data_IF_847371646615
#
_entry.id   IF_847371646615
#
_cell.length_a   1.000
_cell.length_b   1.000
_cell.length_c   1.000
_cell.angle_alpha   90.00
_cell.angle_beta   90.00
_cell.angle_gamma   90.00
#
_symmetry.space_group_name_H-M   'P 1'
#
loop_
_entity.id
_entity.type
_entity.pdbx_description
1 polymer ?
#
# COMPACT_ATOMS: atom_id res chain seq x y z
N UNK A 1 -16.20 -3.24 11.12
CA UNK A 1 -14.02 -3.64 12.13
C UNK A 1 -13.76 -4.92 11.10
N UNK A 2 -12.38 -4.59 10.56
CA UNK A 2 -12.16 -5.79 8.94
C UNK A 2 -11.50 -6.52 10.22
N UNK A 3 -11.92 -7.88 10.55
CA UNK A 3 -10.57 -9.04 11.06
C UNK A 3 -10.02 -9.43 9.70
N UNK A 4 -9.00 -9.70 10.16
CA UNK A 4 -7.96 -10.25 9.10
C UNK A 4 -8.70 -11.32 8.41
N UNK A 5 -8.04 -11.50 7.15
CA UNK A 5 -9.00 -12.45 6.36
C UNK A 5 -8.14 -13.74 6.48
N UNK A 6 -9.21 -14.43 6.94
CA UNK A 6 -8.23 -15.51 6.92
C UNK A 6 -8.17 -16.41 6.09
N UNK A 7 -8.70 -16.16 4.99
CA UNK A 7 -8.05 -16.88 3.89
C UNK A 7 -8.03 -15.77 2.60
N UNK A 8 -7.16 -15.84 2.26
CA UNK A 8 -6.18 -14.64 1.05
C UNK A 8 -6.71 -15.49 -0.41
N UNK A 9 -7.78 -15.75 -0.60
CA UNK A 9 -7.88 -16.05 -2.34
C UNK A 9 -8.68 -14.25 -2.84
N UNK A 10 -8.71 -14.81 -4.05
CA UNK A 10 -9.20 -13.53 -4.75
C UNK A 10 -10.45 -12.83 -4.62
N UNK A 11 -11.37 -14.11 -3.94
CA UNK A 11 -13.34 -13.53 -4.00
C UNK A 11 -13.16 -13.00 -2.70
N UNK A 12 -12.42 -14.03 -1.82
CA UNK A 12 -12.66 -13.24 -0.44
C UNK A 12 -11.92 -11.91 -0.29
N UNK A 13 -10.59 -11.49 -1.36
CA UNK A 13 -10.51 -10.18 -0.75
C UNK A 13 -11.41 -9.20 -1.91
N UNK A 14 -11.65 -9.74 -2.96
CA UNK A 14 -12.21 -8.67 -3.74
C UNK A 14 -13.94 -8.17 -3.03
N UNK A 15 -14.78 -9.09 -1.72
CA UNK A 15 -15.57 -9.13 -1.61
C UNK A 15 -15.41 -8.00 -0.35
N UNK A 16 -14.10 -8.42 0.40
CA UNK A 16 -13.81 -7.10 1.44
C UNK A 16 -13.70 -5.91 0.69
N UNK A 17 -13.08 -6.10 -0.32
CA UNK A 17 -12.71 -4.46 -0.89
C UNK A 17 -14.43 -4.10 -1.47
N UNK A 18 -14.91 -4.63 -2.01
CA UNK A 18 -16.18 -4.43 -2.06
C UNK A 18 -17.15 -3.24 -0.72
N UNK A 19 -17.28 -4.25 0.30
CA UNK A 19 -17.38 -4.15 1.73
C UNK A 19 -16.54 -2.62 2.18
N UNK A 20 -16.03 -2.30 1.77
CA UNK A 20 -15.24 -0.56 2.44
C UNK A 20 -15.15 0.08 1.32
N UNK A 21 -15.82 -0.39 -0.18
CA UNK A 21 -15.89 1.27 -1.12
C UNK A 21 -17.42 1.17 -0.84
N UNK A 22 -18.65 0.08 -0.57
CA UNK A 22 -19.67 0.49 0.22
C UNK A 22 -19.84 1.49 1.14
N UNK A 23 -18.95 1.45 1.90
CA UNK A 23 -18.94 2.26 3.75
C UNK A 23 -18.42 2.90 3.31
N UNK A 24 -17.17 3.61 4.18
CA UNK A 24 -16.54 4.84 4.33
C UNK A 24 -15.90 5.38 3.21
N UNK A 25 -15.30 4.92 2.84
CA UNK A 25 -14.36 5.07 1.27
C UNK A 25 -14.94 5.62 -0.04
N UNK A 26 -16.42 5.48 0.00
CA UNK A 26 -16.83 5.29 -1.72
C UNK A 26 -16.82 6.77 -2.22
N UNK A 27 -17.22 8.01 -1.58
CA UNK A 27 -17.72 9.01 -2.09
C UNK A 27 -16.40 10.09 -2.83
N UNK A 28 -15.73 9.42 -2.23
CA UNK A 28 -14.18 10.16 -3.33
C UNK A 28 -13.34 9.18 -3.72
N UNK A 29 -13.39 8.34 -4.47
CA UNK A 29 -12.50 7.74 -4.85
C UNK A 29 -13.10 6.95 -6.11
N UNK A 30 -12.25 7.28 -7.44
CA UNK A 30 -12.62 7.06 -8.69
C UNK A 30 -11.63 5.70 -9.64
N UNK A 31 -11.09 5.66 -8.48
CA UNK A 31 -9.69 4.59 -9.66
C UNK A 31 -8.61 4.22 -8.05
N UNK A 32 -8.80 2.95 -8.70
CA UNK A 32 -7.82 2.31 -7.34
C UNK A 32 -6.56 1.95 -8.30
N UNK A 33 -5.44 1.76 -7.93
CA UNK A 33 -3.89 1.25 -8.50
C UNK A 33 -3.35 0.22 -7.70
N UNK A 34 -3.11 -1.37 -7.90
CA UNK A 34 -2.69 -1.99 -7.16
C UNK A 34 -1.32 -2.83 -7.58
N UNK A 35 -0.63 -3.55 -7.41
CA UNK A 35 0.11 -4.80 -7.39
C UNK A 35 -0.41 -5.66 -7.93
N UNK A 36 0.51 -6.45 -8.88
CA UNK A 36 -0.17 -8.15 -9.75
C UNK A 36 -0.79 -9.31 -9.08
N UNK A 37 -0.59 -8.64 -7.47
CA UNK A 37 -0.80 -9.91 -6.32
C UNK A 37 -2.00 -10.35 -7.19
N UNK A 38 -2.04 -12.00 -6.99
CA UNK A 38 -3.00 -13.22 -7.01
C UNK A 38 -4.39 -12.74 -6.59
N UNK A 39 -4.06 -12.37 -5.69
CA UNK A 39 -6.08 -11.50 -4.47
C UNK A 39 -6.53 -10.70 -5.74
N UNK A 40 -6.29 -10.14 -6.39
CA UNK A 40 -6.98 -9.31 -7.33
C UNK A 40 -7.31 -9.87 -8.67
N UNK A 41 -6.97 -11.20 -9.02
CA UNK A 41 -7.62 -12.24 -10.06
C UNK A 41 -9.14 -11.96 -10.43
N UNK A 42 -9.97 -11.59 -9.39
CA UNK A 42 -11.60 -11.43 -9.69
C UNK A 42 -11.84 -10.06 -9.42
N UNK A 43 -10.72 -8.89 -9.89
CA UNK A 43 -11.18 -7.17 -9.74
C UNK A 43 -12.25 -6.84 -10.91
N UNK A 44 -12.26 -7.31 -11.72
CA UNK A 44 -13.26 -6.87 -12.31
C UNK A 44 -14.85 -7.12 -11.86
N UNK A 45 -15.21 -7.82 -10.95
CA UNK A 45 -16.30 -7.59 -10.28
C UNK A 45 -16.51 -6.35 -9.49
N UNK A 46 -15.04 -5.61 -8.91
CA UNK A 46 -15.33 -4.42 -8.33
C UNK A 46 -15.57 -3.38 -9.24
N UNK A 47 -14.73 -3.37 -10.68
CA UNK A 47 -15.21 -2.22 -11.12
C UNK A 47 -16.74 -2.44 -11.61
N UNK A 48 -17.42 -3.32 -12.08
CA UNK A 48 -18.74 -3.66 -12.39
C UNK A 48 -19.84 -3.23 -11.43
N UNK A 49 -19.12 -3.83 -10.00
CA UNK A 49 -20.91 -3.74 -8.99
C UNK A 49 -20.27 -1.86 -8.61
N UNK A 50 -19.03 -1.38 -8.68
CA UNK A 50 -18.83 0.11 -7.56
C UNK A 50 -18.58 1.44 -9.05
N UNK A 51 -18.41 0.24 -9.90
CA UNK A 51 -17.96 1.13 -11.28
C UNK A 51 -16.91 2.45 -10.96
N UNK A 52 -15.25 1.35 -10.80
CA UNK A 52 -14.27 1.78 -10.01
C UNK A 52 -13.42 1.48 -11.16
N UNK A 53 -12.35 2.36 -11.67
CA UNK A 53 -11.31 2.16 -12.53
C UNK A 53 -10.24 1.44 -12.14
N UNK A 54 -10.01 0.12 -11.93
CA UNK A 54 -9.27 -0.42 -11.23
C UNK A 54 -7.53 -0.61 -12.34
N UNK A 55 -6.68 -0.30 -12.20
CA UNK A 55 -5.17 -0.03 -12.46
C UNK A 55 -4.24 -0.79 -12.21
N UNK A 56 -3.56 -1.98 -12.78
CA UNK A 56 -2.27 -2.63 -11.77
C UNK A 56 -0.72 -2.04 -12.18
N UNK A 57 0.13 -1.87 -11.33
CA UNK A 57 1.42 -1.84 -11.52
C UNK A 57 2.04 -3.04 -12.87
N UNK A 58 3.17 -2.22 -13.16
CA UNK A 58 4.02 -2.90 -14.20
C UNK A 58 4.51 -3.72 -13.53
N UNK A 59 5.06 -5.44 -14.17
CA UNK A 59 5.89 -6.34 -13.43
C UNK A 59 6.78 -5.86 -12.71
N UNK A 60 7.69 -6.42 -11.67
CA UNK A 60 8.61 -6.07 -11.23
C UNK A 60 8.80 -4.45 -10.91
N UNK A 61 7.83 -3.80 -10.82
CA UNK A 61 7.54 -2.12 -11.11
C UNK A 61 7.28 -1.67 -9.56
N UNK A 62 7.91 -1.75 -8.29
CA UNK A 62 7.04 -1.49 -6.74
C UNK A 62 7.38 -0.09 -6.74
N UNK A 63 7.72 0.44 -7.37
CA UNK A 63 8.10 1.80 -7.35
C UNK A 63 7.60 2.80 -7.64
N UNK A 64 6.44 2.62 -8.76
CA UNK A 64 5.02 2.99 -9.92
C UNK A 64 4.18 3.30 -7.83
N UNK A 65 4.24 3.07 -6.93
CA UNK A 65 3.26 3.00 -5.63
C UNK A 65 4.70 3.71 -4.19
N UNK A 66 5.29 4.66 -4.89
CA UNK A 66 5.96 5.34 -3.67
C UNK A 66 5.18 5.96 -2.21
N UNK A 67 3.97 6.47 -2.76
CA UNK A 67 3.09 6.25 -1.56
C UNK A 67 2.63 5.04 -0.97
N UNK A 68 2.73 3.94 -1.23
CA UNK A 68 2.45 2.73 -0.45
C UNK A 68 3.36 2.43 0.58
N UNK A 69 4.96 2.72 -0.44
CA UNK A 69 6.14 2.20 0.08
C UNK A 69 6.56 3.09 1.61
N UNK A 70 6.07 4.51 1.12
CA UNK A 70 6.35 5.70 2.30
C UNK A 70 5.62 5.16 3.47
N UNK A 71 3.97 4.86 3.35
CA UNK A 71 3.10 4.84 4.24
C UNK A 71 3.42 3.44 5.02
N UNK A 72 3.63 1.96 4.40
CA UNK A 72 3.95 0.91 4.70
C UNK A 72 5.09 0.97 5.84
N UNK A 73 6.24 2.09 5.22
CA UNK A 73 7.73 2.89 6.02
C UNK A 73 7.03 3.19 7.64
N UNK A 74 6.21 4.36 7.28
CA UNK A 74 5.48 4.79 8.76
C UNK A 74 4.85 3.92 9.56
N UNK A 75 3.85 2.86 9.41
CA UNK A 75 3.05 2.04 9.93
C UNK A 75 4.15 1.35 10.51
N UNK A 76 5.55 0.84 9.71
CA UNK A 76 6.40 -0.23 10.65
C UNK A 76 7.71 0.92 11.95
N UNK A 77 7.42 1.87 11.72
CA UNK A 77 7.89 2.78 12.20
C UNK A 77 7.95 3.16 13.64
N UNK A 78 6.02 3.36 13.40
CA UNK A 78 5.27 3.73 14.66
C UNK A 78 4.55 2.49 15.22
N UNK A 79 4.44 1.30 14.65
CA UNK A 79 3.83 -0.12 15.39
C UNK A 79 4.73 -0.77 16.08
N UNK A 80 4.74 -0.63 17.23
CA UNK A 80 5.93 -2.09 17.78
C UNK A 80 5.95 -3.21 16.54
N UNK A 81 6.60 -4.06 16.53
CA UNK A 81 6.49 -5.18 16.22
C UNK A 81 6.33 -6.54 16.53
N UNK A 82 5.05 -6.92 16.00
CA UNK A 82 3.82 -8.11 16.50
C UNK A 82 2.49 -7.33 17.05
N UNK A 83 2.77 -6.17 16.58
CA UNK A 83 1.20 -5.53 16.67
C UNK A 83 0.02 -5.96 16.51
N UNK A 84 -0.95 -6.17 16.58
CA UNK A 84 -2.12 -6.76 16.38
C UNK A 84 -2.94 -5.72 15.58
N UNK A 85 -3.32 -5.81 14.38
CA UNK A 85 -4.15 -4.60 13.72
C UNK A 85 -5.73 -4.65 13.96
N UNK A 86 -5.98 -6.09 14.09
CA UNK A 86 -7.48 -5.95 14.89
C UNK A 86 -7.63 -5.09 15.73
N UNK A 87 -6.63 -4.99 16.82
CA UNK A 87 -7.24 -4.20 18.26
C UNK A 87 -6.73 -3.00 18.17
N UNK A 88 -6.07 -2.39 16.99
CA UNK A 88 -5.48 -0.98 16.51
C UNK A 88 -6.77 -0.16 16.50
N UNK A 89 -7.06 0.84 17.44
CA UNK A 89 -7.70 2.18 17.07
C UNK A 89 -7.33 3.10 16.78
N UNK A 90 -8.27 3.98 15.85
CA UNK A 90 -7.47 5.31 15.70
C UNK A 90 -6.78 5.93 16.58
N UNK A 91 -7.54 6.52 17.44
CA UNK A 91 -6.95 6.82 19.32
C UNK A 91 -5.98 6.15 19.47
N UNK A 92 -5.32 4.88 19.70
CA UNK A 92 -4.38 3.89 19.61
C UNK A 92 -2.62 4.73 18.79
N UNK A 93 -3.27 4.24 17.45
CA UNK A 93 -2.40 4.59 16.60
C UNK A 93 -2.35 5.99 16.61
N UNK A 94 -3.34 7.35 16.90
CA UNK A 94 -2.30 8.43 17.27
C UNK A 94 -1.25 8.61 18.44
N UNK A 95 -2.34 8.08 19.68
CA UNK A 95 -1.06 8.19 20.83
C UNK A 95 0.23 7.40 20.53
N UNK A 96 0.08 6.22 19.81
CA UNK A 96 1.46 5.79 19.42
C UNK A 96 2.59 7.26 18.66
N UNK A 97 1.54 7.48 17.40
CA UNK A 97 2.45 8.26 16.81
C UNK A 97 2.56 9.45 17.86
N UNK A 98 2.02 10.34 18.42
CA UNK A 98 2.29 11.19 19.75
C UNK A 98 3.49 10.51 20.52
N UNK A 99 3.51 9.75 20.88
CA UNK A 99 4.71 9.10 21.69
C UNK A 99 5.74 9.22 21.14
N UNK A 100 5.81 9.03 19.94
CA UNK A 100 7.36 8.81 19.16
C UNK A 100 7.34 10.10 18.53
N UNK A 101 6.98 11.13 18.20
CA UNK A 101 6.79 12.39 18.13
C UNK A 101 7.54 13.06 19.25
N UNK A 102 7.03 12.66 20.45
CA UNK A 102 7.78 13.51 21.55
C UNK A 102 8.84 12.82 22.02
N UNK A 103 9.14 11.79 21.82
CA UNK A 103 10.52 11.13 22.39
C UNK A 103 11.58 10.68 21.52
N UNK A 104 11.63 10.65 20.13
CA UNK A 104 12.06 10.19 19.20
C UNK A 104 13.81 11.29 19.20
N UNK A 105 14.80 10.86 19.29
CA UNK A 105 15.97 11.52 18.98
C UNK A 105 15.37 12.06 17.32
N UNK A 106 16.13 13.47 18.05
CA UNK A 106 16.18 14.09 16.51
C UNK A 106 17.15 13.39 15.20
N UNK A 107 16.49 12.98 13.96
CA UNK A 107 17.83 12.47 13.39
C UNK A 107 18.63 13.39 12.42
N UNK A 108 19.45 13.77 12.74
CA UNK A 108 20.31 14.49 12.18
C UNK A 108 20.51 14.46 10.84
N UNK A 109 20.12 15.68 9.76
CA UNK A 109 20.27 15.72 8.66
C UNK A 109 21.69 15.81 7.96
N UNK A 110 22.76 14.93 8.56
CA UNK A 110 24.12 14.85 8.03
C UNK A 110 24.36 13.46 7.38
N UNK A 111 23.17 13.32 6.36
CA UNK A 111 23.23 12.20 5.01
C UNK A 111 23.88 12.89 3.74
N UNK A 112 24.95 12.52 3.31
CA UNK A 112 25.46 12.51 2.16
C UNK A 112 24.58 12.04 1.29
N UNK A 113 23.65 12.63 -0.12
CA UNK A 113 23.56 12.52 -1.25
C UNK A 113 24.71 11.69 -1.56
N UNK A 114 24.59 10.62 -1.62
CA UNK A 114 24.51 9.44 -2.61
C UNK A 114 23.81 9.36 -3.89
N UNK A 115 24.48 10.11 -4.93
CA UNK A 115 23.59 10.05 -6.19
C UNK A 115 23.98 8.51 -6.83
N UNK A 116 23.27 7.65 -6.81
CA UNK A 116 22.91 6.13 -7.18
C UNK A 116 23.03 6.56 -9.00
N UNK A 117 24.25 6.09 -9.23
CA UNK A 117 24.51 6.26 -10.80
C UNK A 117 23.46 5.48 -11.68
N UNK A 118 22.88 6.64 -12.70
CA UNK A 118 22.00 5.84 -13.60
C UNK A 118 22.52 5.04 -14.60
N UNK A 119 22.43 3.52 -14.09
CA UNK A 119 22.66 2.72 -14.94
C UNK A 119 21.67 3.34 -16.32
N UNK A 120 22.75 3.51 -17.52
CA UNK A 120 22.12 3.21 -19.07
C UNK A 120 21.86 1.91 -19.41
N UNK A 121 20.23 1.85 -19.82
CA UNK A 121 19.68 0.90 -20.25
C UNK A 121 20.62 1.15 -22.01
N UNK A 122 21.22 0.06 -22.31
CA UNK A 122 22.01 0.25 -23.94
C UNK A 122 20.91 -0.53 -24.54
N UNK A 123 20.10 0.23 -25.25
CA UNK A 123 19.59 -0.13 -26.81
C UNK A 123 19.96 -0.82 -27.97
N UNK A 124 20.38 -1.58 -27.16
CA UNK A 124 20.69 -2.70 -28.75
C UNK A 124 19.74 -3.67 -29.37
N UNK A 125 19.39 -2.80 -30.25
CA UNK A 125 18.57 -3.47 -31.70
C UNK A 125 19.26 -4.10 -32.57
N UNK A 126 19.43 -5.34 -32.89
CA UNK A 126 19.81 -6.12 -34.08
C UNK A 126 19.47 -7.89 -33.98
N UNK A 127 18.09 -8.11 -34.59
CA UNK A 127 18.34 -8.77 -36.29
C UNK A 127 19.34 -10.17 -35.76
N UNK A 128 18.81 -11.24 -35.57
CA UNK A 128 18.29 -12.54 -37.24
C UNK A 128 17.93 -13.13 -36.67
#
# INVERSE_FOLDING_TARGET
MGSLLDVHDSATTVDKLIEMFTGKIRNNTKTLTWDQGVELAQVDRLSIERGLAVYFCDPHSPWQRPTNENTNGLVRDFLPKGSDFSTLTLQKAFNTFKTYSTGAPEKSSTGTHQKRESKNYSSDASTT
#
